data_IF_588848017685
#
_entry.id   IF_588848017685
#
_cell.length_a   1.000
_cell.length_b   1.000
_cell.length_c   1.000
_cell.angle_alpha   90.00
_cell.angle_beta   90.00
_cell.angle_gamma   90.00
#
_symmetry.space_group_name_H-M   'P 1'
#
loop_
_entity.id
_entity.type
_entity.pdbx_description
1 polymer ?
#
# COMPACT_ATOMS: atom_id res chain seq x y z
N UNK A 1 10.03 61.26 3.56
CA UNK A 1 11.03 60.19 4.12
C UNK A 1 10.05 58.98 3.14
N UNK A 2 10.66 58.67 1.97
CA UNK A 2 11.90 58.19 1.46
C UNK A 2 11.69 56.61 1.67
N UNK A 3 10.87 56.03 0.01
CA UNK A 3 10.29 54.56 0.63
C UNK A 3 12.11 53.99 0.13
N UNK A 4 13.22 53.85 0.80
CA UNK A 4 14.16 53.68 0.63
C UNK A 4 14.63 51.80 0.97
N UNK A 5 13.41 50.91 1.70
CA UNK A 5 13.99 49.85 2.11
C UNK A 5 13.53 48.60 1.54
N UNK A 6 13.51 48.51 0.50
CA UNK A 6 13.16 47.28 -0.70
C UNK A 6 14.17 47.01 -1.61
N UNK A 7 15.47 47.90 -1.63
CA UNK A 7 17.01 47.43 -2.59
C UNK A 7 17.39 46.25 -2.27
N UNK A 8 17.24 45.37 -1.13
CA UNK A 8 18.45 44.49 -0.35
C UNK A 8 17.53 43.26 -0.82
N UNK A 9 16.76 42.76 -0.89
CA UNK A 9 16.45 41.29 -1.99
C UNK A 9 16.73 41.04 -3.52
N UNK A 10 17.67 41.74 -4.06
CA UNK A 10 18.17 42.05 -5.67
C UNK A 10 19.42 40.63 -5.33
N UNK A 11 20.35 40.95 -4.49
CA UNK A 11 21.35 39.95 -4.42
C UNK A 11 21.58 38.63 -3.60
N UNK A 12 21.25 38.01 -3.54
CA UNK A 12 21.45 36.69 -3.43
C UNK A 12 21.79 35.73 -4.96
N UNK A 13 22.78 36.47 -5.36
CA UNK A 13 23.29 35.72 -6.71
C UNK A 13 23.56 34.24 -6.65
N UNK A 14 22.27 33.68 -6.63
CA UNK A 14 22.27 32.11 -6.89
C UNK A 14 23.26 31.82 -8.02
N UNK A 15 24.05 32.30 -8.91
CA UNK A 15 24.96 31.94 -9.94
C UNK A 15 26.16 31.36 -9.26
N UNK A 16 26.76 31.85 -7.78
CA UNK A 16 27.83 31.14 -7.75
C UNK A 16 27.76 29.86 -7.13
N UNK A 17 26.91 29.79 -6.28
CA UNK A 17 26.37 28.62 -5.61
C UNK A 17 26.70 27.29 -6.78
N UNK A 18 25.93 27.96 -7.86
CA UNK A 18 24.98 26.57 -9.16
C UNK A 18 26.55 26.64 -10.09
N UNK A 19 27.63 27.32 -9.74
CA UNK A 19 28.47 27.43 -10.90
C UNK A 19 29.84 25.95 -10.19
N UNK A 20 29.83 26.43 -9.12
CA UNK A 20 30.82 25.73 -8.20
C UNK A 20 29.92 24.43 -8.30
N UNK A 21 28.95 24.27 -7.89
CA UNK A 21 28.28 23.01 -8.11
C UNK A 21 28.64 22.43 -9.71
N UNK A 22 28.29 22.76 -10.47
CA UNK A 22 28.28 22.01 -11.98
C UNK A 22 30.34 21.96 -11.96
N UNK A 23 30.62 22.72 -11.61
CA UNK A 23 32.35 22.39 -12.24
C UNK A 23 32.75 21.53 -11.03
N UNK A 24 32.64 21.26 -10.16
CA UNK A 24 33.05 20.41 -8.79
C UNK A 24 32.39 18.91 -9.65
N UNK A 25 31.01 18.72 -10.38
CA UNK A 25 30.50 17.41 -10.83
C UNK A 25 30.96 17.19 -12.04
N UNK A 26 31.28 18.37 -12.89
CA UNK A 26 32.61 18.17 -14.39
C UNK A 26 33.39 17.80 -13.76
N UNK A 27 34.54 17.92 -12.99
CA UNK A 27 36.08 17.44 -12.36
C UNK A 27 35.93 15.89 -11.48
N UNK A 28 34.51 15.80 -10.78
CA UNK A 28 34.54 14.49 -10.32
C UNK A 28 33.50 13.28 -10.47
N UNK A 29 33.47 13.01 -12.24
CA UNK A 29 32.45 12.44 -12.80
C UNK A 29 32.01 11.30 -11.98
N UNK A 30 32.86 10.21 -11.09
CA UNK A 30 32.79 9.25 -10.32
C UNK A 30 31.65 9.53 -8.70
N UNK A 31 32.49 10.58 -8.19
CA UNK A 31 31.82 11.32 -7.71
C UNK A 31 30.14 11.92 -7.41
N UNK A 32 30.13 12.44 -8.76
CA UNK A 32 28.26 13.06 -8.97
C UNK A 32 27.79 11.70 -9.57
N UNK A 33 27.76 10.51 -9.75
CA UNK A 33 27.41 9.35 -10.55
C UNK A 33 26.88 8.30 -9.24
N UNK A 34 28.10 8.86 -8.57
CA UNK A 34 27.44 8.13 -6.70
C UNK A 34 26.90 8.76 -6.18
N UNK A 35 26.57 9.82 -6.08
CA UNK A 35 25.83 11.05 -5.56
C UNK A 35 24.10 11.17 -6.24
N UNK A 36 24.27 11.11 -7.59
CA UNK A 36 23.51 10.73 -8.11
C UNK A 36 22.82 9.54 -7.75
N UNK A 37 22.97 8.48 -7.46
CA UNK A 37 22.47 7.13 -7.17
C UNK A 37 22.17 7.00 -5.80
N UNK A 38 22.68 7.61 -4.66
CA UNK A 38 22.25 7.59 -3.68
C UNK A 38 20.71 9.03 -3.64
N UNK A 39 20.98 10.14 -4.31
CA UNK A 39 19.86 10.41 -4.30
C UNK A 39 18.42 9.63 -4.77
N UNK A 40 18.71 8.66 -6.17
CA UNK A 40 17.89 7.99 -6.70
C UNK A 40 17.64 6.88 -4.84
N UNK A 41 18.22 6.55 -4.66
CA UNK A 41 18.06 5.68 -3.49
C UNK A 41 16.93 6.15 -2.48
N UNK A 42 17.49 7.71 -2.10
CA UNK A 42 16.57 8.25 -0.66
C UNK A 42 15.07 8.43 -1.54
N UNK A 43 15.44 9.02 -2.93
CA UNK A 43 13.90 9.02 -3.54
C UNK A 43 13.33 8.22 -3.70
N UNK A 44 13.45 6.30 -4.18
CA UNK A 44 13.00 5.68 -4.05
C UNK A 44 12.52 5.28 -2.73
N UNK A 45 13.27 5.07 -1.83
CA UNK A 45 13.07 4.63 -0.38
C UNK A 45 12.24 5.46 0.18
N UNK A 46 11.87 7.02 -0.02
CA UNK A 46 10.73 8.00 0.91
C UNK A 46 9.41 7.66 -0.33
N UNK A 47 9.27 7.33 -1.70
CA UNK A 47 8.14 6.58 -2.67
C UNK A 47 7.86 5.31 -2.03
N UNK A 48 8.63 4.48 -1.60
CA UNK A 48 8.13 3.41 -1.06
C UNK A 48 7.36 3.53 0.53
N UNK A 49 8.14 4.19 1.40
CA UNK A 49 7.26 4.39 2.50
C UNK A 49 5.94 5.05 1.97
N UNK A 50 5.76 6.27 1.49
CA UNK A 50 4.62 6.95 1.59
C UNK A 50 3.42 5.66 0.75
N UNK A 51 4.10 4.48 0.09
CA UNK A 51 3.17 3.72 -0.51
C UNK A 51 2.86 2.21 0.24
N UNK A 52 3.15 2.47 1.18
CA UNK A 52 2.87 1.71 2.82
C UNK A 52 1.46 2.03 3.25
N UNK A 53 0.34 1.07 3.51
CA UNK A 53 -0.81 1.20 4.23
C UNK A 53 -1.02 -0.05 5.46
N UNK A 54 -1.69 0.39 6.58
CA UNK A 54 -2.22 -0.07 7.58
C UNK A 54 -3.67 -0.76 7.82
N UNK A 55 -3.70 -1.79 7.35
CA UNK A 55 -4.76 -2.95 7.80
C UNK A 55 -5.00 -3.80 8.15
N UNK A 56 -6.45 -3.69 9.04
CA UNK A 56 -6.72 -4.83 9.99
C UNK A 56 -7.70 -5.80 9.11
N UNK A 57 -6.79 -7.37 9.69
CA UNK A 57 -7.12 -8.46 9.21
C UNK A 57 -7.93 -9.63 10.28
N UNK A 58 -9.38 -9.06 10.01
CA UNK A 58 -10.00 -10.29 10.77
C UNK A 58 -9.83 -11.48 9.89
N UNK A 59 -9.71 -12.83 10.58
CA UNK A 59 -9.46 -13.77 10.12
C UNK A 59 -10.10 -15.06 11.91
N UNK A 60 -10.75 -15.98 11.30
CA UNK A 60 -10.80 -17.20 12.26
C UNK A 60 -11.43 -16.67 13.81
N UNK A 61 -11.41 -15.33 14.21
CA UNK A 61 -11.47 -14.65 15.00
C UNK A 61 -10.55 -13.90 15.68
N UNK A 62 -9.25 -14.06 15.25
CA UNK A 62 -8.20 -13.69 15.25
C UNK A 62 -7.62 -12.46 14.47
N UNK A 63 -7.64 -11.02 15.04
CA UNK A 63 -7.49 -9.79 14.77
C UNK A 63 -6.11 -9.33 14.29
N UNK A 64 -5.38 -9.11 13.36
CA UNK A 64 -4.14 -9.29 12.99
C UNK A 64 -3.84 -7.62 12.20
N UNK A 65 -3.04 -6.84 12.62
CA UNK A 65 -2.70 -5.24 12.10
C UNK A 65 -1.48 -6.06 11.34
N UNK A 66 -1.78 -5.08 9.82
CA UNK A 66 -0.55 -5.32 9.19
C UNK A 66 -0.40 -4.19 8.13
N UNK A 67 1.15 -4.26 8.24
CA UNK A 67 1.35 -3.33 7.11
C UNK A 67 2.22 -3.40 6.00
N UNK A 68 1.73 -3.20 4.68
CA UNK A 68 1.96 -3.51 3.44
C UNK A 68 2.26 -2.63 2.19
N UNK A 69 2.88 -2.66 1.23
CA UNK A 69 2.63 -2.14 0.16
C UNK A 69 1.71 -2.03 -0.58
N UNK A 70 1.09 -0.93 -1.26
CA UNK A 70 0.03 -1.29 -2.23
C UNK A 70 -0.94 -1.38 -2.11
N UNK A 71 -1.66 -1.88 -0.84
CA UNK A 71 -2.89 -2.14 -0.62
C UNK A 71 -4.40 -2.88 -1.39
N UNK A 72 -3.29 -4.21 -1.72
CA UNK A 72 -4.11 -4.94 -2.38
C UNK A 72 -4.70 -5.94 -1.35
N UNK A 73 -6.04 -7.00 -1.26
CA UNK A 73 -6.35 -7.42 -0.38
C UNK A 73 -5.28 -9.11 -0.81
N UNK A 74 -4.80 -9.62 -1.72
CA UNK A 74 -3.97 -10.99 -1.32
C UNK A 74 -2.60 -10.61 -0.57
N UNK A 75 -1.90 -8.96 -0.66
CA UNK A 75 -0.98 -8.92 0.42
C UNK A 75 -1.37 -8.54 1.38
N UNK A 76 -2.53 -8.31 1.79
CA UNK A 76 -2.72 -7.69 2.94
C UNK A 76 -3.11 -9.46 3.84
N UNK A 77 -3.40 -10.40 3.06
CA UNK A 77 -3.56 -12.01 3.54
C UNK A 77 -2.82 -12.14 3.93
N UNK A 78 -1.14 -12.38 2.48
CA UNK A 78 0.25 -12.46 2.10
C UNK A 78 0.66 -12.10 4.13
N UNK A 79 0.81 -11.27 4.26
CA UNK A 79 1.34 -10.25 5.57
C UNK A 79 0.71 -10.60 6.68
N UNK A 80 -0.60 -11.21 6.63
CA UNK A 80 -1.12 -11.60 8.19
C UNK A 80 -1.10 -12.89 8.09
N UNK A 81 -0.42 -14.11 6.84
CA UNK A 81 -0.29 -15.41 7.30
C UNK A 81 -1.69 -16.04 6.52
N UNK A 82 -2.32 -15.73 6.70
CA UNK A 82 -4.23 -16.31 6.28
C UNK A 82 -4.12 -16.37 4.62
N UNK A 83 -4.33 -17.85 4.42
CA UNK A 83 -4.78 -18.61 3.07
C UNK A 83 -6.44 -18.72 3.21
N UNK A 84 -6.82 -18.00 2.01
CA UNK A 84 -8.41 -18.76 1.60
C UNK A 84 -8.50 -19.85 0.84
N UNK A 85 -9.14 -20.29 1.45
CA UNK A 85 -9.84 -21.85 0.80
C UNK A 85 -10.70 -21.39 -0.33
N UNK A 86 -11.29 -22.56 -0.90
CA UNK A 86 -11.93 -21.76 -2.46
C UNK A 86 -13.35 -21.45 -2.73
N UNK A 87 -13.94 -21.71 -1.32
CA UNK A 87 -15.02 -21.11 -1.56
C UNK A 87 -15.32 -19.64 0.09
N UNK A 88 -14.17 -19.86 0.24
CA UNK A 88 -13.72 -18.28 1.62
C UNK A 88 -13.89 -17.33 1.03
N UNK A 89 -14.99 -16.07 1.36
CA UNK A 89 -15.13 -14.65 1.02
C UNK A 89 -14.41 -13.87 1.97
N UNK A 90 -14.01 -12.25 1.30
CA UNK A 90 -13.62 -11.28 2.17
C UNK A 90 -14.48 -10.27 2.39
N UNK A 91 -14.72 -9.64 3.21
CA UNK A 91 -15.63 -7.96 3.48
C UNK A 91 -14.03 -7.23 3.07
N UNK A 92 -14.36 -6.02 2.49
CA UNK A 92 -14.35 -6.04 0.54
C UNK A 92 -14.27 -7.33 -0.18
N UNK A 93 -15.58 -7.56 -0.76
CA UNK A 93 -15.39 -8.78 -1.28
C UNK A 93 -14.31 -8.17 -2.64
N UNK A 94 -13.25 -9.36 -2.71
CA UNK A 94 -12.34 -9.77 -3.65
C UNK A 94 -13.46 -10.69 -4.50
N UNK A 95 -13.59 -9.36 -5.91
CA UNK A 95 -14.03 -9.94 -6.66
C UNK A 95 -13.52 -11.44 -7.36
N UNK A 96 -14.06 -12.51 -7.56
CA UNK A 96 -13.22 -14.32 -8.22
C UNK A 96 -12.54 -13.57 -9.40
N UNK A 97 -12.57 -12.77 -9.70
CA UNK A 97 -11.40 -12.18 -10.97
C UNK A 97 -10.50 -10.80 -10.94
N UNK A 98 -10.86 -10.26 -9.83
CA UNK A 98 -10.24 -9.07 -9.26
C UNK A 98 -9.39 -9.10 -7.98
N UNK A 99 -9.05 -10.17 -7.65
CA UNK A 99 -8.13 -9.48 -6.55
C UNK A 99 -7.47 -8.67 -6.00
N UNK A 100 -6.72 -8.12 -7.80
CA UNK A 100 -5.89 -7.05 -7.53
C UNK A 100 -6.72 -5.71 -7.62
N UNK A 101 -7.78 -5.51 -7.50
CA UNK A 101 -8.78 -4.07 -8.05
C UNK A 101 -9.06 -3.16 -7.17
N UNK A 102 -9.38 -4.17 -6.07
CA UNK A 102 -9.49 -3.37 -4.75
C UNK A 102 -8.82 -2.93 -3.77
N UNK A 103 -8.47 -1.51 -3.79
CA UNK A 103 -7.12 -1.07 -2.92
C UNK A 103 -8.19 -0.36 -1.63
N UNK A 104 -7.37 -1.30 -0.63
CA UNK A 104 -7.67 -1.15 0.86
C UNK A 104 -6.45 0.57 1.26
N UNK A 105 -7.22 1.43 1.90
CA UNK A 105 -6.70 2.61 2.30
C UNK A 105 -5.90 2.31 3.92
N UNK A 106 -5.41 3.07 4.21
CA UNK A 106 -5.28 3.34 5.74
C UNK A 106 -6.29 3.28 6.54
N UNK A 107 -5.98 2.40 7.56
CA UNK A 107 -7.32 1.92 8.59
C UNK A 107 -8.32 0.96 8.23
N UNK A 108 -8.06 0.56 6.89
CA UNK A 108 -9.32 -0.25 6.58
C UNK A 108 -9.23 -1.68 7.77
N UNK A 109 -10.06 -2.46 7.65
CA UNK A 109 -10.90 -3.47 7.69
C UNK A 109 -10.80 -4.67 6.72
N UNK A 110 -10.55 -5.53 6.87
CA UNK A 110 -10.58 -6.96 6.15
C UNK A 110 -10.87 -8.27 6.81
N UNK A 111 -12.36 -8.67 6.52
CA UNK A 111 -12.77 -9.51 7.13
C UNK A 111 -12.48 -11.00 6.16
N UNK A 112 -12.49 -12.16 6.47
CA UNK A 112 -12.37 -13.55 5.78
C UNK A 112 -13.85 -13.77 6.89
N UNK A 113 -14.58 -14.58 5.54
CA UNK A 113 -16.09 -15.46 5.69
C UNK A 113 -15.08 -16.95 5.53
N UNK A 114 -15.33 -17.92 6.43
CA UNK A 114 -15.08 -18.99 6.02
C UNK A 114 -16.02 -19.73 5.65
N UNK A 115 -15.92 -20.62 4.08
CA UNK A 115 -17.25 -21.27 3.99
C UNK A 115 -17.74 -22.67 4.59
N UNK A 116 -18.42 -23.13 5.46
CA UNK A 116 -19.20 -24.63 5.78
C UNK A 116 -19.86 -25.19 4.96
N UNK A 117 -19.52 -26.37 5.21
CA UNK A 117 -20.33 -27.24 4.43
C UNK A 117 -22.10 -27.51 4.93
N UNK A 118 -22.79 -27.53 4.51
CA UNK A 118 -24.10 -27.82 4.78
C UNK A 118 -25.06 -28.59 4.23
N UNK A 119 -25.52 -29.81 4.94
CA UNK A 119 -26.35 -30.93 4.50
C UNK A 119 -27.58 -30.75 4.76
N UNK A 120 -28.30 -30.02 3.62
CA UNK A 120 -29.67 -29.55 3.90
C UNK A 120 -30.60 -31.28 3.42
N UNK A 121 -31.09 -31.74 4.17
CA UNK A 121 -32.42 -32.96 3.89
C UNK A 121 -34.08 -32.13 3.87
N UNK A 122 -34.46 -32.11 2.56
CA UNK A 122 -35.68 -31.82 2.40
C UNK A 122 -36.39 -33.00 1.53
N UNK A 123 -37.76 -32.96 2.14
CA UNK A 123 -38.60 -33.69 0.80
C UNK A 123 -37.98 -35.01 0.75
N UNK A 124 -37.25 -36.17 1.48
CA UNK A 124 -36.56 -37.12 1.41
C UNK A 124 -35.58 -36.86 0.66
N UNK A 125 -35.06 -36.06 -0.21
CA UNK A 125 -33.81 -35.60 -0.64
C UNK A 125 -32.62 -35.09 0.36
N UNK A 126 -31.33 -35.20 -0.11
CA UNK A 126 -29.74 -35.17 0.47
C UNK A 126 -29.48 -34.16 -0.11
N UNK A 127 -28.87 -33.10 -0.37
CA UNK A 127 -27.93 -31.71 -0.93
C UNK A 127 -27.50 -31.37 0.27
N UNK A 128 -25.50 -31.51 -0.56
CA UNK A 128 -24.92 -31.15 0.28
C UNK A 128 -24.48 -29.36 -0.38
N UNK A 129 -24.34 -28.33 0.28
CA UNK A 129 -24.16 -27.27 -0.07
C UNK A 129 -22.88 -26.10 0.92
N UNK A 130 -22.28 -25.48 0.13
CA UNK A 130 -21.41 -24.63 0.85
C UNK A 130 -21.66 -23.20 0.72
N UNK A 131 -21.63 -22.46 2.23
CA UNK A 131 -22.12 -21.43 2.34
C UNK A 131 -21.36 -20.65 3.30
N UNK A 132 -21.28 -19.08 3.15
CA UNK A 132 -20.34 -18.79 4.22
C UNK A 132 -21.10 -17.80 5.29
N UNK A 133 -20.92 -17.87 6.50
CA UNK A 133 -21.75 -17.30 7.44
C UNK A 133 -22.81 -15.65 7.00
N UNK A 134 -23.73 -15.94 6.57
CA UNK A 134 -24.84 -15.16 6.75
C UNK A 134 -26.28 -15.36 6.80
N UNK A 135 -27.12 -14.38 6.51
CA UNK A 135 -28.39 -14.96 6.20
C UNK A 135 -29.04 -15.46 4.95
N UNK A 136 -29.43 -16.54 5.18
CA UNK A 136 -30.20 -17.35 3.90
C UNK A 136 -31.72 -16.74 3.59
N UNK A 137 -31.91 -16.19 2.81
CA UNK A 137 -33.09 -16.04 2.46
C UNK A 137 -33.63 -16.40 1.51
#
# INVERSE_FOLDING_TARGET
MRLEHLHLLRQIRVEAPLQNLVAFIKKNKKAAVSAAGLLMLVIGCSVYLLGLVDVTVVADGVVTEVRYWGGSVPKALAAAGVTLAPFDETIPAADSDSNANIKLRDGSVLQVLRAVEMTIAADGTTQTIQTVPGTAR
#
